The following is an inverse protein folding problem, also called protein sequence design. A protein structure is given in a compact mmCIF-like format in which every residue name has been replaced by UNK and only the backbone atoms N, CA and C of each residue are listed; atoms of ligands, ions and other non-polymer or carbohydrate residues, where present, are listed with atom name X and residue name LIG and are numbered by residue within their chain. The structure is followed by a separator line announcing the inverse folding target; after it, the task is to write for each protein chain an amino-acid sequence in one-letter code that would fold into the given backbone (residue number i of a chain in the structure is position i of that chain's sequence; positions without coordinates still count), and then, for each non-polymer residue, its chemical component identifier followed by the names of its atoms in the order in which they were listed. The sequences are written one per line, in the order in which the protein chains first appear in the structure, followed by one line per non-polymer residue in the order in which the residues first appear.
data_IF_716714041163
#
_entry.id   IF_716714041163
#
_cell.length_a   1.000
_cell.length_b   1.000
_cell.length_c   1.000
_cell.angle_alpha   90.00
_cell.angle_beta   90.00
_cell.angle_gamma   90.00
#
_symmetry.space_group_name_H-M   'P 1'
#
loop_
_entity.id
_entity.type
_entity.pdbx_description
1 polymer ?
#
# COMPACT_ATOMS: atom_id res chain seq x y z
N UNK A 1 -3.42 -1.10 13.43
CA UNK A 1 -2.26 -2.29 13.72
C UNK A 1 -3.12 -3.02 12.81
N UNK A 2 -2.81 -3.76 11.73
CA UNK A 2 -3.49 -4.59 11.00
C UNK A 2 -3.11 -6.09 11.33
N UNK A 3 -3.60 -7.19 11.54
CA UNK A 3 -3.33 -8.73 11.62
C UNK A 3 -4.21 -9.75 10.75
N UNK A 4 -2.98 -10.20 10.13
CA UNK A 4 -3.56 -11.70 9.52
C UNK A 4 -3.03 -12.76 10.53
N UNK A 5 -4.09 -14.04 10.62
CA UNK A 5 -3.95 -15.76 11.05
C UNK A 5 -3.24 -16.28 10.02
N UNK A 6 -2.55 -17.52 9.80
CA UNK A 6 -2.38 -18.24 9.36
C UNK A 6 -3.79 -19.27 9.50
N UNK A 7 -4.48 -19.56 8.20
CA UNK A 7 -4.86 -20.48 8.05
C UNK A 7 -4.35 -21.65 7.22
N UNK A 8 -4.38 -23.09 8.35
CA UNK A 8 -3.76 -24.13 7.65
C UNK A 8 -4.57 -24.76 6.75
N UNK A 9 -5.81 -24.64 6.79
CA UNK A 9 -6.80 -24.89 5.54
C UNK A 9 -6.66 -24.85 4.32
N UNK A 10 -6.19 -23.34 4.23
CA UNK A 10 -5.95 -22.59 2.96
C UNK A 10 -4.60 -22.36 2.69
N UNK A 11 -3.51 -22.91 3.53
CA UNK A 11 -2.13 -22.34 3.24
C UNK A 11 -1.90 -20.94 3.24
N UNK A 12 -2.73 -20.38 3.72
CA UNK A 12 -2.73 -18.74 3.31
C UNK A 12 -3.00 -17.86 4.75
N UNK A 13 -2.56 -16.56 4.53
CA UNK A 13 -2.71 -15.49 5.84
C UNK A 13 -3.92 -14.74 5.46
N UNK A 14 -5.08 -14.98 6.48
CA UNK A 14 -6.44 -14.60 6.26
C UNK A 14 -6.55 -13.34 7.18
N UNK A 15 -7.58 -12.34 6.82
CA UNK A 15 -7.56 -11.23 7.96
C UNK A 15 -8.02 -11.57 9.43
N UNK A 16 -7.60 -11.26 10.33
CA UNK A 16 -7.91 -11.76 11.70
C UNK A 16 -8.33 -10.40 12.46
N UNK A 17 -9.07 -10.79 13.66
CA UNK A 17 -8.74 -9.78 14.44
C UNK A 17 -7.99 -9.97 15.88
N UNK A 18 -7.16 -8.25 16.39
CA UNK A 18 -6.08 -8.59 17.30
C UNK A 18 -6.09 -9.34 18.28
N UNK A 19 -7.70 -9.60 18.91
CA UNK A 19 -7.79 -10.05 20.05
C UNK A 19 -7.44 -11.97 19.87
N UNK A 20 -7.28 -12.46 18.92
CA UNK A 20 -6.92 -13.75 18.29
C UNK A 20 -5.66 -14.03 18.46
N UNK A 21 -4.78 -13.07 18.38
CA UNK A 21 -3.43 -12.86 19.43
C UNK A 21 -3.57 -13.21 20.63
N UNK A 22 -3.85 -13.46 21.62
CA UNK A 22 -4.64 -13.17 23.40
C UNK A 22 -4.69 -14.78 23.24
N UNK A 23 -6.07 -15.08 22.37
CA UNK A 23 -6.71 -16.64 22.63
C UNK A 23 -5.96 -17.51 22.08
N UNK A 24 -5.08 -17.59 20.81
CA UNK A 24 -4.20 -18.72 20.46
C UNK A 24 -2.59 -18.06 20.26
N UNK A 25 -2.24 -18.03 21.12
CA UNK A 25 -0.14 -17.95 21.53
C UNK A 25 0.49 -18.59 20.38
N UNK A 26 0.00 -20.06 19.89
CA UNK A 26 1.04 -20.64 19.48
C UNK A 26 0.51 -20.76 18.18
N UNK A 27 -0.41 -20.03 17.37
CA UNK A 27 -0.91 -19.68 15.83
C UNK A 27 0.27 -18.82 15.47
N UNK A 28 0.45 -18.89 13.93
CA UNK A 28 1.43 -18.08 13.30
C UNK A 28 0.32 -16.74 12.67
N UNK A 29 1.31 -15.42 12.71
CA UNK A 29 0.20 -14.49 12.87
C UNK A 29 1.79 -13.43 12.02
N UNK A 30 0.73 -12.51 11.13
CA UNK A 30 0.98 -11.29 10.02
C UNK A 30 1.14 -10.13 11.32
N UNK A 31 1.49 -9.04 11.54
CA UNK A 31 1.42 -8.13 12.43
C UNK A 31 2.03 -6.82 11.77
N UNK A 32 1.20 -6.15 11.45
CA UNK A 32 1.57 -4.47 10.83
C UNK A 32 0.94 -3.65 12.05
N UNK A 33 2.00 -2.65 12.19
CA UNK A 33 1.83 -1.82 12.79
C UNK A 33 2.67 -0.41 12.25
N UNK A 34 1.87 0.05 11.04
CA UNK A 34 2.32 1.05 10.54
C UNK A 34 2.91 0.99 9.36
N UNK A 35 4.18 1.24 9.27
CA UNK A 35 5.06 1.02 8.15
C UNK A 35 5.98 -0.65 8.17
N UNK A 36 5.61 -1.33 9.53
CA UNK A 36 6.56 -1.78 10.10
C UNK A 36 5.74 -3.24 9.49
N UNK A 37 6.12 -4.62 9.59
CA UNK A 37 5.65 -5.84 9.54
C UNK A 37 6.47 -6.19 10.49
N UNK A 38 5.54 -7.43 11.17
CA UNK A 38 6.37 -8.15 12.24
C UNK A 38 5.90 -9.78 11.88
N UNK A 39 5.88 -10.32 12.42
CA UNK A 39 5.74 -11.91 12.27
C UNK A 39 5.70 -12.63 14.03
N UNK A 40 4.83 -13.28 14.03
CA UNK A 40 4.74 -13.82 15.30
C UNK A 40 4.31 -15.28 15.52
N UNK A 41 5.14 -15.95 15.83
CA UNK A 41 5.11 -17.40 15.88
C UNK A 41 5.49 -17.77 16.91
N UNK A 42 4.73 -19.11 17.65
CA UNK A 42 5.01 -19.53 18.91
C UNK A 42 4.99 -18.76 19.74
N UNK A 43 4.97 -17.47 19.64
CA UNK A 43 4.21 -16.64 20.72
C UNK A 43 5.61 -15.17 20.88
N UNK A 44 6.66 -15.44 20.10
CA UNK A 44 7.42 -14.81 19.70
C UNK A 44 7.32 -14.12 18.66
N UNK A 45 7.57 -12.39 18.60
CA UNK A 45 7.78 -11.43 17.52
C UNK A 45 8.87 -11.13 17.74
N UNK A 46 9.11 -10.85 16.31
CA UNK A 46 9.90 -11.06 15.61
C UNK A 46 9.87 -9.90 13.75
N UNK A 47 10.48 -8.74 13.45
CA UNK A 47 10.51 -8.50 12.10
C UNK A 47 10.49 -9.19 11.46
N UNK A 48 9.62 -9.10 10.22
CA UNK A 48 9.39 -9.80 9.13
C UNK A 48 10.19 -9.77 8.14
N UNK A 49 11.48 -11.07 7.42
CA UNK A 49 11.96 -11.32 6.50
C UNK A 49 11.32 -10.98 5.53
N UNK A 50 12.06 -10.07 4.17
CA UNK A 50 11.69 -9.78 3.10
C UNK A 50 10.97 -11.26 2.88
N UNK A 51 11.49 -12.09 3.04
CA UNK A 51 10.56 -13.72 2.22
C UNK A 51 10.24 -14.59 3.78
N UNK A 52 9.28 -15.18 3.84
CA UNK A 52 9.09 -15.75 4.78
C UNK A 52 8.40 -16.86 4.06
N UNK A 53 9.05 -18.28 4.55
CA UNK A 53 8.09 -19.68 4.71
C UNK A 53 7.78 -20.10 5.58
N UNK A 54 6.38 -20.27 5.84
CA UNK A 54 5.07 -21.05 6.43
C UNK A 54 4.48 -22.19 5.66
N UNK A 55 4.90 -23.08 6.74
CA UNK A 55 4.19 -24.73 6.03
C UNK A 55 4.59 -25.01 4.70
N UNK A 56 5.48 -24.73 4.20
CA UNK A 56 6.31 -24.94 3.17
C UNK A 56 5.98 -23.86 2.07
N UNK A 57 4.55 -22.89 2.20
CA UNK A 57 4.15 -21.69 1.64
C UNK A 57 5.20 -20.43 1.50
N UNK A 58 5.99 -19.99 0.37
CA UNK A 58 6.61 -18.83 0.73
C UNK A 58 5.70 -17.40 0.69
N UNK A 59 5.57 -16.49 1.28
CA UNK A 59 5.02 -15.28 1.82
C UNK A 59 6.41 -13.82 1.42
N UNK A 60 6.04 -12.99 0.69
CA UNK A 60 6.91 -11.79 0.28
C UNK A 60 5.91 -10.53 1.54
N UNK A 61 7.22 -9.82 2.15
CA UNK A 61 7.01 -8.81 3.01
C UNK A 61 5.80 -7.60 2.55
N UNK A 62 5.90 -7.52 1.08
CA UNK A 62 5.26 -6.73 0.05
C UNK A 62 3.90 -6.82 -0.11
N UNK A 63 3.28 -7.75 0.32
CA UNK A 63 2.23 -8.31 0.41
C UNK A 63 1.43 -8.07 1.88
N UNK A 64 2.15 -7.33 2.86
CA UNK A 64 1.94 -7.30 4.25
C UNK A 64 1.96 -5.42 4.33
N UNK A 65 2.86 -4.91 3.22
CA UNK A 65 3.60 -3.72 3.59
C UNK A 65 2.39 -2.78 3.43
N UNK A 66 1.54 -3.00 2.18
CA UNK A 66 0.30 -2.40 1.95
C UNK A 66 0.99 -1.15 1.13
N UNK A 67 1.51 -1.36 -0.13
CA UNK A 67 1.94 -0.65 -0.92
C UNK A 67 0.66 0.44 -1.20
N UNK A 68 0.11 1.66 -0.56
CA UNK A 68 -1.07 2.70 -1.12
C UNK A 68 -0.21 2.95 -1.77
N UNK A 69 -0.32 2.90 -3.33
CA UNK A 69 -0.26 4.24 -4.26
C UNK A 69 -1.76 4.82 -4.00
N UNK A 70 -1.38 6.09 -3.88
CA UNK A 70 -2.45 6.95 -3.66
C UNK A 70 -3.63 6.36 -4.47
N UNK A 71 -5.07 6.58 -3.91
CA UNK A 71 -5.94 5.40 -4.92
C UNK A 71 -5.92 5.94 -5.65
N UNK A 72 -6.24 5.65 -6.63
CA UNK A 72 -5.68 6.14 -8.26
C UNK A 72 -6.23 7.46 -8.69
N UNK A 73 -8.01 8.17 -7.96
CA UNK A 73 -8.21 9.72 -8.10
C UNK A 73 -7.51 10.46 -7.16
N UNK A 74 -6.71 10.21 -6.31
CA UNK A 74 -6.32 11.00 -5.41
C UNK A 74 -4.57 11.51 -6.01
N UNK A 75 -4.04 10.48 -6.84
CA UNK A 75 -2.79 10.82 -7.50
C UNK A 75 -3.48 11.40 -9.09
N UNK A 76 -4.62 10.75 -9.50
CA UNK A 76 -5.12 12.19 -11.12
C UNK A 76 -5.19 13.66 -10.14
N UNK A 77 -5.66 13.37 -8.89
CA UNK A 77 -6.36 15.33 -8.41
C UNK A 77 -4.73 15.79 -8.47
N UNK A 78 -3.81 14.93 -7.50
CA UNK A 78 -2.43 15.71 -7.42
C UNK A 78 -1.64 16.39 -8.69
N UNK A 79 -1.60 15.38 -9.83
CA UNK A 79 -1.24 15.42 -11.02
C UNK A 79 -2.02 16.68 -11.63
N UNK A 80 -3.47 16.53 -11.57
CA UNK A 80 -4.37 17.30 -11.86
C UNK A 80 -4.42 19.27 -11.42
N UNK A 81 -3.94 18.74 -10.10
CA UNK A 81 -3.61 20.14 -9.99
C UNK A 81 -2.40 20.99 -9.94
N UNK A 82 -1.21 20.04 -9.91
CA UNK A 82 0.27 20.59 -10.69
C UNK A 82 -0.04 21.21 -11.79
N UNK A 83 -1.00 20.09 -13.38
CA UNK A 83 -1.47 20.78 -14.18
C UNK A 83 -1.77 22.22 -14.58
N UNK A 84 -2.80 22.39 -13.46
CA UNK A 84 -3.20 23.24 -13.90
C UNK A 84 -2.34 25.03 -13.30
N UNK A 85 -2.08 24.38 -12.25
CA UNK A 85 -0.98 25.69 -11.79
C UNK A 85 -0.08 25.95 -12.91
N UNK A 86 0.93 25.04 -13.72
CA UNK A 86 1.32 25.15 -14.78
C UNK A 86 0.79 26.05 -15.93
N UNK A 87 -0.23 26.10 -16.42
CA UNK A 87 -1.30 26.47 -17.26
C UNK A 87 -1.92 27.95 -16.56
N UNK A 88 -2.08 28.06 -14.84
CA UNK A 88 -2.02 29.45 -14.69
C UNK A 88 -0.62 30.27 -14.62
N UNK A 89 0.51 29.56 -14.40
CA UNK A 89 1.17 30.38 -14.82
C UNK A 89 1.64 30.93 -15.66
N UNK A 90 1.64 30.25 -16.99
CA UNK A 90 1.56 30.43 -18.20
C UNK A 90 0.30 32.02 -18.96
N UNK A 91 -0.69 31.58 -18.38
CA UNK A 91 -1.31 32.55 -18.76
C UNK A 91 -1.52 34.35 -17.81
N UNK A 92 -0.41 34.38 -16.85
CA UNK A 92 0.09 35.29 -16.19
C UNK A 92 1.18 35.89 -16.91
N UNK A 93 1.90 35.00 -18.05
CA UNK A 93 3.09 35.02 -18.76
C UNK A 93 4.59 34.93 -17.65
N UNK A 94 4.41 34.19 -16.77
CA UNK A 94 5.59 33.88 -16.01
C UNK A 94 6.70 32.94 -16.02
N UNK A 95 5.95 32.09 -17.36
CA UNK A 95 6.61 31.19 -18.09
C UNK A 95 6.87 30.96 -19.35
N UNK A 96 7.76 31.20 -19.79
CA UNK A 96 7.97 31.15 -21.41
C UNK A 96 8.16 30.28 -22.32
N UNK A 97 8.31 28.81 -21.80
CA UNK A 97 8.18 27.70 -22.39
C UNK A 97 7.63 26.91 -22.38
N UNK A 98 8.06 26.16 -23.74
CA UNK A 98 6.15 24.92 -24.15
C UNK A 98 6.48 23.95 -22.80
N UNK A 99 5.23 24.09 -22.18
CA UNK A 99 5.03 22.96 -21.53
C UNK A 99 5.12 21.38 -22.41
N UNK A 100 5.76 20.53 -22.34
CA UNK A 100 5.29 19.20 -22.52
C UNK A 100 4.06 18.66 -21.36
N UNK A 101 3.07 19.28 -21.75
CA UNK A 101 1.87 18.39 -20.93
C UNK A 101 1.41 17.53 -21.70
N UNK A 102 1.07 16.07 -20.40
CA UNK A 102 0.75 14.84 -20.77
C UNK A 102 -0.65 15.07 -21.88
N UNK A 103 -0.68 14.28 -22.46
CA UNK A 103 -2.18 14.14 -23.82
C UNK A 103 -3.51 14.54 -23.00
N UNK A 104 -3.74 14.22 -21.76
CA UNK A 104 -4.81 14.10 -21.84
C UNK A 104 -5.19 15.32 -20.39
N UNK A 105 -4.25 16.14 -20.86
CA UNK A 105 -4.51 17.79 -20.02
C UNK A 105 -4.76 18.90 -20.98
N UNK A 106 -4.88 17.98 -22.02
CA UNK A 106 -4.96 19.43 -23.24
C UNK A 106 -6.18 18.45 -24.17
N UNK A 107 -6.78 17.60 -24.08
CA UNK A 107 -8.05 17.20 -24.73
C UNK A 107 -9.26 17.48 -23.30
N UNK A 108 -9.77 18.26 -23.63
CA UNK A 108 -11.30 18.41 -22.70
C UNK A 108 -11.85 17.73 -22.77
N UNK A 109 -12.85 17.37 -21.12
CA UNK A 109 -13.55 15.84 -21.19
C UNK A 109 -14.49 16.16 -22.59
N UNK A 110 -14.99 14.63 -22.81
CA UNK A 110 -15.96 14.42 -23.92
C UNK A 110 -17.55 15.05 -23.16
N UNK A 111 -18.06 15.33 -23.76
CA UNK A 111 -19.57 15.68 -23.29
C UNK A 111 -20.40 14.83 -23.55
#
# INVERSE_FOLDING_TARGET
MKVWAFDENRADFVDAAPERLNADPAGCYIIRRGDEVFVREHGQERPMPERLTVAGVLFDREQFEDVYPLPLRAEMKRDGQWARAQLQARDRGEVSLPLELPIWVTKGEPE
#
